data_IF_415166083305
#
_entry.id   IF_415166083305
#
_cell.length_a   1.000
_cell.length_b   1.000
_cell.length_c   1.000
_cell.angle_alpha   90.00
_cell.angle_beta   90.00
_cell.angle_gamma   90.00
#
_symmetry.space_group_name_H-M   'P 1'
#
loop_
_entity.id
_entity.type
_entity.pdbx_description
1 polymer ?
#
# COMPACT_ATOMS: atom_id res chain seq x y z
N UNK A 1 -6.40 -9.68 3.61
CA UNK A 1 -7.28 -8.72 4.71
C UNK A 1 -7.75 -7.34 4.33
N UNK A 2 -8.51 -7.10 4.57
CA UNK A 2 -8.91 -5.47 4.30
C UNK A 2 -7.68 -4.34 4.93
N UNK A 3 -7.15 -3.71 4.17
CA UNK A 3 -6.30 -2.71 4.67
C UNK A 3 -6.64 -1.65 5.05
N UNK A 4 -7.50 -1.43 4.35
CA UNK A 4 -8.38 0.29 4.73
C UNK A 4 -9.59 -0.24 4.58
N UNK A 5 -10.57 0.41 5.37
CA UNK A 5 -12.00 0.45 5.70
C UNK A 5 -12.32 1.79 5.05
N UNK A 6 -12.20 2.94 5.25
CA UNK A 6 -12.79 4.24 5.31
C UNK A 6 -12.28 4.43 3.53
N UNK A 7 -11.50 4.05 2.60
CA UNK A 7 -11.43 4.00 1.27
C UNK A 7 -10.79 2.27 0.75
N UNK A 8 -12.18 1.60 1.15
CA UNK A 8 -11.59 0.16 0.84
C UNK A 8 -11.11 -0.22 -0.19
N UNK A 9 -9.87 -0.83 0.37
CA UNK A 9 -8.94 -1.89 -0.27
C UNK A 9 -8.64 -3.14 0.70
N UNK A 10 -7.60 -3.87 -0.35
CA UNK A 10 -7.54 -5.34 0.23
C UNK A 10 -6.08 -5.44 0.19
N UNK A 11 -4.89 -6.35 0.95
CA UNK A 11 -3.88 -6.52 1.03
C UNK A 11 -3.54 -7.02 -0.41
N UNK A 12 -4.63 -8.14 -1.22
CA UNK A 12 -4.35 -8.38 -2.99
C UNK A 12 -4.14 -7.43 -3.72
N UNK A 13 -4.77 -6.30 -3.65
CA UNK A 13 -4.64 -4.38 -4.53
C UNK A 13 -3.53 -4.20 -4.28
N UNK A 14 -2.57 -4.47 -2.97
CA UNK A 14 -1.86 -3.49 -2.56
C UNK A 14 -0.17 -4.84 -3.12
N UNK A 15 -0.23 -5.97 -2.96
CA UNK A 15 0.49 -6.88 -3.51
C UNK A 15 0.48 -7.15 -4.80
N UNK A 16 -0.71 -6.88 -5.31
CA UNK A 16 -0.66 -7.16 -7.01
C UNK A 16 0.35 -5.55 -7.16
N UNK A 17 -0.14 -4.49 -7.16
CA UNK A 17 0.26 -3.39 -7.11
C UNK A 17 2.21 -3.22 -6.84
N UNK A 18 2.55 -3.89 -5.44
CA UNK A 18 4.18 -4.21 -5.47
C UNK A 18 4.72 -4.51 -6.25
N UNK A 19 4.39 -5.60 -6.84
CA UNK A 19 5.36 -6.96 -7.41
C UNK A 19 5.02 -6.29 -8.97
N UNK A 20 4.06 -5.37 -9.07
CA UNK A 20 3.75 -4.75 -10.57
C UNK A 20 4.87 -3.46 -11.01
N UNK A 21 5.40 -2.75 -9.42
CA UNK A 21 5.95 -1.71 -9.73
C UNK A 21 7.90 -1.88 -10.17
N UNK A 22 7.91 -2.69 -9.73
CA UNK A 22 9.32 -3.31 -9.84
C UNK A 22 10.50 -2.76 -9.40
N UNK A 23 10.36 -2.59 -8.73
CA UNK A 23 11.15 -1.51 -7.76
C UNK A 23 10.47 -1.39 -6.42
N UNK A 24 11.38 -0.28 -5.82
CA UNK A 24 10.78 0.55 -4.44
C UNK A 24 9.41 1.53 -4.46
N UNK A 25 8.52 1.45 -3.35
CA UNK A 25 7.43 2.16 -3.38
C UNK A 25 7.24 3.18 -2.36
N UNK A 26 6.73 4.16 -2.99
CA UNK A 26 6.25 4.89 -1.80
C UNK A 26 4.98 4.58 -1.27
N UNK A 27 4.64 4.68 0.04
CA UNK A 27 3.38 4.65 0.71
C UNK A 27 1.85 5.28 -0.05
N UNK A 28 2.10 6.92 -0.26
CA UNK A 28 1.29 7.90 -1.02
C UNK A 28 0.96 6.60 -2.10
N UNK A 29 1.96 6.52 -2.98
CA UNK A 29 1.57 6.21 -4.18
C UNK A 29 0.65 4.51 -4.65
N UNK A 30 1.20 4.24 -3.22
CA UNK A 30 0.79 2.61 -3.17
C UNK A 30 -0.83 2.52 -2.44
N UNK A 31 -0.67 3.45 -1.96
CA UNK A 31 -2.24 4.27 -0.95
C UNK A 31 -3.06 4.40 -2.10
N UNK A 32 -2.85 5.47 -3.34
CA UNK A 32 -3.49 6.55 -3.87
C UNK A 32 -3.97 5.18 -5.40
N UNK A 33 -3.36 4.07 -6.05
CA UNK A 33 -3.45 3.11 -6.73
C UNK A 33 -4.43 2.09 -5.80
N UNK A 34 -4.20 1.84 -4.48
CA UNK A 34 -5.20 0.66 -3.92
C UNK A 34 -6.22 1.56 -3.80
N UNK A 35 -6.89 3.17 -3.64
CA UNK A 35 -7.71 3.74 -3.17
C UNK A 35 -8.58 4.32 -4.36
N UNK A 36 -8.07 3.87 -5.70
CA UNK A 36 -9.05 4.04 -6.81
C UNK A 36 -8.22 6.11 -6.84
N UNK A 37 -7.30 6.39 -6.30
CA UNK A 37 -7.26 7.79 -6.53
C UNK A 37 -7.37 8.68 -5.09
N UNK A 38 -7.85 8.17 -4.03
CA UNK A 38 -8.36 8.60 -2.70
C UNK A 38 -7.44 9.36 -2.06
N UNK A 39 -7.48 10.04 -0.98
CA UNK A 39 -6.43 10.31 -0.34
C UNK A 39 -6.75 10.00 1.14
N UNK A 40 -5.95 9.72 2.11
CA UNK A 40 -6.36 9.44 3.81
C UNK A 40 -7.19 9.97 3.81
N UNK A 41 -8.29 9.14 4.88
CA UNK A 41 -9.57 9.86 5.42
C UNK A 41 -8.98 9.78 7.01
N UNK A 42 -9.23 8.36 7.60
CA UNK A 42 -9.21 8.17 9.01
C UNK A 42 -7.85 8.01 9.11
N UNK A 43 -7.28 7.45 8.37
CA UNK A 43 -5.41 6.99 8.82
C UNK A 43 -5.07 6.01 9.66
N UNK A 44 -6.34 5.26 10.14
CA UNK A 44 -6.34 4.05 10.52
C UNK A 44 -5.43 2.81 9.98
N UNK A 45 -5.74 2.97 8.53
CA UNK A 45 -4.68 2.19 7.68
C UNK A 45 -3.41 2.31 7.17
N UNK A 46 -2.69 4.06 8.02
CA UNK A 46 -1.64 3.97 6.78
C UNK A 46 -0.54 3.09 8.11
N UNK A 47 -1.28 3.07 8.98
CA UNK A 47 0.64 2.25 9.74
C UNK A 47 1.07 0.42 8.92
N UNK A 48 -0.58 -0.23 8.87
CA UNK A 48 -0.13 -1.35 8.08
C UNK A 48 0.39 -1.33 6.99
N UNK A 49 0.04 0.09 6.05
CA UNK A 49 0.19 0.00 4.96
C UNK A 49 1.51 0.43 4.68
N UNK A 50 1.86 1.63 5.39
CA UNK A 50 3.76 1.53 5.51
C UNK A 50 4.11 0.13 6.25
N UNK A 51 4.19 -0.87 6.73
CA UNK A 51 4.72 -1.52 7.25
C UNK A 51 4.94 -2.94 6.00
N UNK A 52 4.06 -2.96 5.37
CA UNK A 52 3.98 -3.91 3.85
C UNK A 52 4.80 -3.45 3.30
N UNK A 53 5.05 -2.22 2.79
CA UNK A 53 5.69 -1.14 1.77
C UNK A 53 7.29 -1.29 2.19
N UNK A 54 7.71 -0.94 3.37
CA UNK A 54 8.92 -1.14 4.40
C UNK A 54 9.28 -2.62 4.08
N UNK A 55 8.78 -3.76 4.29
CA UNK A 55 8.89 -4.96 4.08
C UNK A 55 9.55 -5.29 2.64
N UNK A 56 8.13 -4.71 1.57
CA UNK A 56 8.82 -4.94 0.12
C UNK A 56 9.96 -4.23 -0.06
N UNK A 57 10.04 -2.95 0.20
CA UNK A 57 11.47 -2.06 -0.11
C UNK A 57 12.91 -2.63 0.84
N UNK A 58 12.49 -3.22 2.19
CA UNK A 58 13.72 -4.04 2.06
C UNK A 58 14.12 -5.51 1.99
N UNK A 59 13.16 -6.12 0.93
CA UNK A 59 13.34 -7.29 -0.19
C UNK A 59 14.06 -7.17 -1.58
N UNK A 60 13.74 -5.81 -1.70
CA UNK A 60 14.24 -5.19 -3.12
C UNK A 60 15.65 -4.53 -2.97
N UNK A 61 16.01 -4.26 -1.86
CA UNK A 61 17.22 -3.57 -1.41
C UNK A 61 18.68 -4.94 -0.86
N UNK A 62 17.97 -5.93 -1.22
CA UNK A 62 18.95 -7.03 -0.98
C UNK A 62 19.35 -7.67 -2.19
#
# INVERSE_FOLDING_TARGET
MFICLCNPFNDKKVSAHLSNSGGRARVGDVYRACSDGENPNCCQCLETLKNIVKNHNETIAT
#
